data_IF_235672727198
#
_entry.id   IF_235672727198
#
_cell.length_a   1.000
_cell.length_b   1.000
_cell.length_c   1.000
_cell.angle_alpha   90.00
_cell.angle_beta   90.00
_cell.angle_gamma   90.00
#
_symmetry.space_group_name_H-M   'P 1'
#
loop_
_entity.id
_entity.type
_entity.pdbx_description
1 polymer ?
#
# COMPACT_ATOMS: atom_id res chain seq x y z
N UNK A 1 34.80 -17.99 -1.76
CA UNK A 1 33.32 -18.09 -2.42
C UNK A 1 32.68 -17.92 -2.02
N UNK A 2 31.35 -17.23 -1.01
CA UNK A 2 30.45 -17.27 -0.58
C UNK A 2 29.29 -17.79 -1.89
N UNK A 3 28.71 -19.13 -1.31
CA UNK A 3 27.73 -19.25 -2.38
C UNK A 3 26.59 -18.38 -3.44
N UNK A 4 25.93 -18.57 -4.46
CA UNK A 4 25.41 -17.28 -5.42
C UNK A 4 23.66 -17.65 -4.33
N UNK A 5 23.84 -17.02 -3.67
CA UNK A 5 22.61 -16.30 -2.86
C UNK A 5 21.53 -16.54 -3.38
N UNK A 6 20.45 -17.76 -3.06
CA UNK A 6 19.14 -17.65 -3.14
C UNK A 6 18.65 -16.51 -1.59
N UNK A 7 18.99 -15.39 -2.35
CA UNK A 7 17.84 -14.15 -1.48
C UNK A 7 16.80 -14.80 -1.00
N UNK A 8 16.22 -14.62 -0.02
CA UNK A 8 14.91 -14.63 0.46
C UNK A 8 13.97 -14.20 -0.15
N UNK A 9 12.73 -14.71 -0.40
CA UNK A 9 12.24 -13.99 -1.07
C UNK A 9 10.87 -13.23 0.27
N UNK A 10 10.98 -14.13 1.30
CA UNK A 10 10.34 -13.35 2.72
C UNK A 10 11.09 -12.26 3.15
N UNK A 11 10.38 -11.38 4.17
CA UNK A 11 10.97 -10.48 4.63
C UNK A 11 12.05 -10.90 6.11
N UNK A 12 13.37 -10.48 6.61
CA UNK A 12 13.60 -10.90 7.35
C UNK A 12 13.09 -11.13 8.52
N UNK A 13 12.98 -12.28 9.34
CA UNK A 13 12.70 -12.16 10.83
C UNK A 13 12.71 -10.88 11.63
N UNK A 14 11.83 -10.36 12.22
CA UNK A 14 12.09 -8.99 13.43
C UNK A 14 12.30 -8.06 12.12
N UNK A 15 12.14 -7.69 11.17
CA UNK A 15 11.38 -6.57 10.30
C UNK A 15 10.30 -5.71 10.73
N UNK A 16 10.56 -4.51 11.04
CA UNK A 16 9.83 -3.46 11.58
C UNK A 16 8.51 -2.62 10.60
N UNK A 17 7.74 -2.98 10.31
CA UNK A 17 6.55 -2.57 9.61
C UNK A 17 5.59 -1.52 10.17
N UNK A 18 5.62 -0.45 9.71
CA UNK A 18 4.29 0.24 9.69
C UNK A 18 3.72 0.10 8.49
N UNK A 19 2.14 -0.08 8.46
CA UNK A 19 1.10 0.05 7.56
C UNK A 19 -0.14 0.87 8.04
N UNK A 20 -0.54 1.97 7.02
CA UNK A 20 -1.37 3.29 7.03
C UNK A 20 -2.57 2.35 6.79
N UNK A 21 -3.92 2.49 7.54
CA UNK A 21 -5.11 1.40 6.88
C UNK A 21 -4.99 0.03 7.14
N UNK A 22 -4.50 -0.09 8.08
CA UNK A 22 -4.25 -1.15 8.89
C UNK A 22 -5.14 -2.43 9.12
N UNK A 23 -6.22 -1.97 9.43
CA UNK A 23 -7.42 -2.12 10.68
C UNK A 23 -8.14 -3.25 9.81
N UNK A 24 -8.02 -3.87 8.68
CA UNK A 24 -8.93 -4.19 7.79
C UNK A 24 -8.45 -4.50 6.03
N UNK A 25 -8.91 -5.10 5.51
CA UNK A 25 -8.82 -5.92 3.63
C UNK A 25 -7.04 -5.48 3.56
N UNK A 26 -6.60 -5.19 2.25
CA UNK A 26 -5.18 -5.47 2.03
C UNK A 26 -4.07 -5.02 3.18
N UNK A 27 -4.38 -4.19 3.73
CA UNK A 27 -3.37 -3.03 5.01
C UNK A 27 -3.15 -4.40 6.25
N UNK A 28 -4.42 -4.75 6.47
CA UNK A 28 -4.28 -6.38 7.74
C UNK A 28 -3.83 -7.48 7.13
N UNK A 29 -4.00 -7.72 6.41
CA UNK A 29 -3.53 -9.01 5.28
C UNK A 29 -1.70 -8.68 5.26
N UNK A 30 -1.31 -7.46 4.72
CA UNK A 30 0.22 -7.60 5.01
C UNK A 30 0.30 -7.39 6.01
N UNK A 31 -0.11 -6.75 7.21
CA UNK A 31 0.27 -6.99 8.42
C UNK A 31 0.34 -8.00 8.88
N UNK A 32 -0.53 -8.77 8.47
CA UNK A 32 -0.86 -10.38 8.85
C UNK A 32 0.68 -10.98 8.20
N UNK A 33 0.93 -11.23 7.23
CA UNK A 33 1.73 -11.93 6.45
C UNK A 33 3.06 -11.65 6.75
N UNK A 34 3.16 -10.27 7.14
CA UNK A 34 4.78 -10.07 8.15
C UNK A 34 5.07 -10.32 9.58
N UNK A 35 3.79 -10.50 9.94
CA UNK A 35 3.89 -11.06 11.46
C UNK A 35 4.25 -12.22 11.38
N UNK A 36 3.14 -13.44 10.53
CA UNK A 36 3.82 -14.77 10.25
C UNK A 36 5.27 -15.07 9.83
N UNK A 37 6.02 -14.27 9.82
CA UNK A 37 7.18 -14.49 9.37
C UNK A 37 8.17 -13.59 10.43
N UNK A 38 8.00 -13.57 11.40
CA UNK A 38 8.20 -12.71 12.54
C UNK A 38 8.65 -11.57 12.60
N UNK A 39 7.86 -10.75 11.93
CA UNK A 39 7.95 -9.14 11.98
C UNK A 39 7.30 -8.88 12.89
N UNK A 40 7.59 -7.15 13.15
CA UNK A 40 6.98 -6.58 14.39
C UNK A 40 6.55 -5.15 13.64
N UNK A 41 5.05 -5.52 13.76
CA UNK A 41 4.15 -4.55 13.20
C UNK A 41 3.46 -3.30 14.15
N UNK A 42 3.53 -2.36 13.25
CA UNK A 42 2.89 -1.01 13.69
C UNK A 42 1.79 -0.54 12.69
N UNK A 43 0.46 -0.47 13.35
CA UNK A 43 -0.73 0.02 12.57
C UNK A 43 -0.94 1.46 13.09
N UNK A 44 -1.36 2.28 11.92
CA UNK A 44 -2.27 3.38 12.16
C UNK A 44 -3.75 3.22 10.95
N UNK A 45 -4.43 3.56 11.87
CA UNK A 45 -5.66 3.57 11.26
C UNK A 45 -6.66 4.38 12.02
N UNK A 46 -7.98 4.70 11.26
CA UNK A 46 -8.89 5.37 11.83
C UNK A 46 -9.72 4.66 12.96
N UNK A 47 -9.71 3.64 11.99
CA UNK A 47 -10.39 2.70 12.97
C UNK A 47 -9.68 1.83 14.06
N UNK A 48 -10.18 1.65 14.96
CA UNK A 48 -9.61 0.37 16.03
C UNK A 48 -8.97 -1.16 15.37
N UNK A 49 -7.85 -0.80 15.67
CA UNK A 49 -7.43 -2.54 15.08
C UNK A 49 -8.29 -3.44 16.21
N UNK A 50 -9.54 -4.19 15.76
CA UNK A 50 -9.73 -4.93 16.48
C UNK A 50 -8.87 -6.56 16.84
N UNK A 51 -8.97 -7.09 17.52
CA UNK A 51 -7.92 -8.27 17.80
C UNK A 51 -6.69 -8.11 17.56
N UNK A 52 -5.51 -7.31 17.93
CA UNK A 52 -4.82 -7.07 17.75
C UNK A 52 -3.72 -8.12 18.50
N UNK A 53 -2.85 -9.01 17.84
CA UNK A 53 -2.31 -9.95 18.62
C UNK A 53 -1.29 -8.90 19.26
N UNK A 54 -0.98 -9.76 20.54
CA UNK A 54 0.13 -9.02 21.31
C UNK A 54 1.46 -8.84 20.66
N UNK A 55 2.19 -7.74 21.20
CA UNK A 55 3.25 -7.16 20.56
C UNK A 55 3.02 -5.81 19.26
N UNK A 56 1.60 -6.10 18.73
CA UNK A 56 1.44 -5.10 18.07
C UNK A 56 1.78 -3.62 18.35
N UNK A 57 2.40 -2.44 17.35
CA UNK A 57 1.65 -1.23 18.04
C UNK A 57 0.63 -1.17 16.93
N UNK A 58 -0.51 -0.20 17.93
CA UNK A 58 -2.06 -0.09 16.80
C UNK A 58 -2.05 1.76 17.74
N UNK A 59 -2.06 2.24 16.17
CA UNK A 59 -2.14 3.64 16.67
C UNK A 59 -3.83 4.20 15.85
N UNK A 60 -4.39 4.83 17.00
CA UNK A 60 -5.76 5.29 16.05
C UNK A 60 -5.41 6.51 15.69
N UNK A 61 -5.70 6.97 14.28
CA UNK A 61 -5.33 8.00 13.67
C UNK A 61 -5.45 8.19 12.44
N UNK A 62 -5.28 9.32 11.72
CA UNK A 62 -5.61 9.72 9.93
C UNK A 62 -4.16 9.54 9.52
N UNK A 63 -4.31 8.71 8.21
CA UNK A 63 -3.26 8.61 7.41
C UNK A 63 -2.85 10.06 6.47
N UNK A 64 -3.60 10.59 6.59
CA UNK A 64 -3.69 12.37 6.08
C UNK A 64 -3.21 13.66 7.40
N UNK A 65 -2.92 12.62 8.33
CA UNK A 65 -2.68 13.63 9.54
C UNK A 65 -1.09 13.52 9.45
N UNK A 66 -0.10 14.53 9.37
CA UNK A 66 1.26 14.60 9.36
C UNK A 66 1.86 14.17 10.85
N UNK A 67 0.89 14.58 11.72
CA UNK A 67 1.11 14.24 13.36
C UNK A 67 1.31 13.23 13.78
N UNK A 68 -0.23 12.46 13.16
CA UNK A 68 -0.79 10.96 13.55
C UNK A 68 0.47 10.15 13.10
N UNK A 69 0.75 10.53 11.83
CA UNK A 69 1.76 9.80 10.94
C UNK A 69 3.16 9.53 11.66
N UNK A 70 3.94 10.99 12.43
CA UNK A 70 4.73 11.13 12.94
C UNK A 70 4.70 10.26 14.44
N UNK A 71 3.38 10.49 15.13
CA UNK A 71 2.94 9.42 16.41
C UNK A 71 3.59 7.55 16.29
N UNK A 72 3.09 7.29 14.87
CA UNK A 72 3.16 6.37 14.91
C UNK A 72 4.42 5.62 14.45
N UNK A 73 5.39 6.48 13.95
CA UNK A 73 6.70 6.35 13.79
C UNK A 73 7.41 6.22 14.74
N UNK A 74 7.05 7.60 16.10
CA UNK A 74 8.00 7.91 17.57
C UNK A 74 7.54 6.49 17.89
N UNK A 75 6.32 5.65 18.28
CA UNK A 75 6.23 4.80 18.95
C UNK A 75 6.61 3.52 18.73
N UNK A 76 7.17 3.40 17.22
CA UNK A 76 7.96 2.22 17.20
C UNK A 76 9.70 2.67 17.21
N UNK A 77 9.86 3.89 17.27
CA UNK A 77 11.56 4.28 17.25
C UNK A 77 11.62 3.56 18.86
N UNK A 78 10.32 4.30 19.69
CA UNK A 78 10.62 3.58 21.15
C UNK A 78 10.60 2.12 21.46
N UNK A 79 9.84 1.46 20.71
CA UNK A 79 9.39 0.41 20.75
C UNK A 79 10.71 -0.79 20.26
N UNK A 80 11.30 -0.41 18.91
CA UNK A 80 12.35 -1.31 18.41
C UNK A 80 12.87 -0.18 17.90
N UNK A 81 13.24 1.10 17.72
CA UNK A 81 15.04 1.39 17.30
C UNK A 81 14.55 2.06 16.26
N UNK A 82 13.32 2.06 15.19
CA UNK A 82 13.35 2.53 13.95
C UNK A 82 11.99 1.90 13.13
N UNK A 83 12.25 1.52 11.71
CA UNK A 83 11.33 1.08 10.99
C UNK A 83 12.42 0.76 9.92
N UNK A 84 12.03 -0.25 9.19
CA UNK A 84 12.89 -1.50 7.90
C UNK A 84 11.49 -1.31 6.67
N UNK A 85 10.51 -1.42 6.85
CA UNK A 85 9.68 -1.18 5.40
C UNK A 85 8.29 -0.63 6.02
N UNK A 86 7.93 0.42 5.49
CA UNK A 86 6.50 1.39 5.32
C UNK A 86 5.67 0.57 4.34
N UNK A 87 4.55 1.28 4.44
CA UNK A 87 3.80 0.44 3.52
C UNK A 87 2.46 1.87 3.83
N UNK A 88 2.52 2.46 2.66
CA UNK A 88 1.78 3.73 2.82
C UNK A 88 0.47 3.05 1.93
N UNK A 89 -0.29 2.54 2.55
CA UNK A 89 -1.72 1.72 1.59
C UNK A 89 -2.73 2.16 2.80
N UNK A 90 -3.13 3.27 3.06
CA UNK A 90 -4.31 4.23 3.29
C UNK A 90 -5.34 4.86 1.93
N UNK A 91 -6.34 4.36 1.62
CA UNK A 91 -7.03 4.78 0.66
C UNK A 91 -8.77 4.95 1.02
N UNK A 92 -9.27 5.99 0.04
CA UNK A 92 -10.32 6.31 0.29
C UNK A 92 -10.82 6.41 -1.86
N UNK A 93 -12.46 6.47 -1.52
CA UNK A 93 -12.83 6.64 -3.06
C UNK A 93 -13.87 7.26 -2.83
N UNK A 94 -14.32 8.28 -3.96
CA UNK A 94 -15.40 8.81 -4.19
C UNK A 94 -15.84 8.29 -5.74
N UNK A 95 -16.69 7.53 -5.57
CA UNK A 95 -17.78 7.04 -6.91
C UNK A 95 -18.72 7.57 -7.49
N UNK A 96 -18.80 8.66 -8.07
CA UNK A 96 -19.89 9.43 -8.55
C UNK A 96 -19.58 10.18 -9.77
N UNK A 97 -19.92 10.76 -10.76
CA UNK A 97 -19.76 11.77 -11.94
C UNK A 97 -18.97 12.46 -11.43
N UNK A 98 -18.21 12.99 -12.38
CA UNK A 98 -17.18 14.37 -12.07
C UNK A 98 -17.90 15.36 -12.58
N UNK A 99 -19.09 15.89 -12.64
CA UNK A 99 -19.53 16.75 -13.22
C UNK A 99 -20.29 17.49 -11.64
N UNK A 100 -20.57 16.11 -10.80
CA UNK A 100 -20.86 16.01 -9.35
C UNK A 100 -19.93 15.90 -8.24
N UNK A 101 -19.04 15.78 -8.39
CA UNK A 101 -17.94 15.51 -7.21
C UNK A 101 -17.83 17.56 -6.90
N UNK A 102 -17.87 17.27 -5.92
CA UNK A 102 -17.26 18.43 -4.94
C UNK A 102 -16.33 18.68 -4.44
N UNK A 103 -15.63 20.13 -4.18
CA UNK A 103 -14.19 20.26 -4.07
C UNK A 103 -13.92 19.64 -2.15
N UNK A 104 -15.00 19.54 -1.80
CA UNK A 104 -14.67 18.86 -0.26
C UNK A 104 -14.36 17.53 -0.45
N UNK A 105 -15.13 16.80 -1.21
CA UNK A 105 -14.83 15.42 -1.85
C UNK A 105 -13.65 14.92 -2.74
N UNK A 106 -13.48 15.95 -3.79
CA UNK A 106 -11.84 15.79 -4.37
C UNK A 106 -10.93 16.18 -3.31
N UNK A 107 -10.99 16.80 -2.29
CA UNK A 107 -9.23 16.82 -1.66
C UNK A 107 -9.34 16.05 -0.69
N UNK A 108 -10.61 15.36 0.11
CA UNK A 108 -10.61 14.53 0.74
C UNK A 108 -10.19 12.94 0.36
N UNK A 109 -10.08 12.41 -0.62
CA UNK A 109 -9.10 11.59 -1.37
C UNK A 109 -8.09 12.02 -1.63
N UNK A 110 -7.72 13.28 -2.22
CA UNK A 110 -6.01 13.87 -2.41
C UNK A 110 -5.73 13.31 -0.71
N UNK A 111 -6.13 14.31 0.29
CA UNK A 111 -5.61 14.36 1.34
C UNK A 111 -5.16 12.73 1.75
N UNK A 112 -5.79 11.70 2.01
CA UNK A 112 -5.56 10.46 2.30
C UNK A 112 -4.73 9.80 1.24
N UNK A 113 -5.32 9.77 -0.31
CA UNK A 113 -4.76 9.18 -1.20
C UNK A 113 -3.17 9.46 -1.75
N UNK A 114 -2.93 10.66 -1.38
CA UNK A 114 -1.75 11.64 -2.21
C UNK A 114 -1.10 12.10 -1.48
N UNK A 115 -1.55 12.66 -0.25
CA UNK A 115 -0.69 13.95 0.74
C UNK A 115 0.03 13.02 1.74
N UNK A 116 -1.38 11.96 2.08
CA UNK A 116 -0.73 10.73 3.26
C UNK A 116 0.11 10.12 2.90
N UNK A 117 0.34 9.46 1.30
CA UNK A 117 1.42 8.57 1.01
C UNK A 117 2.70 9.15 1.44
N UNK A 118 2.65 10.48 0.73
CA UNK A 118 3.63 11.15 0.51
C UNK A 118 4.42 11.63 2.07
N UNK A 119 3.40 11.66 2.77
CA UNK A 119 4.10 12.11 4.11
C UNK A 119 4.14 10.70 4.93
N UNK A 120 4.41 9.80 4.75
CA UNK A 120 4.04 8.34 5.29
C UNK A 120 5.79 8.04 4.63
N UNK A 121 5.57 8.25 3.02
CA UNK A 121 6.91 7.93 2.44
C UNK A 121 8.01 8.76 3.22
N UNK A 122 7.48 10.06 3.15
CA UNK A 122 8.52 11.23 3.67
C UNK A 122 8.94 10.83 5.33
N UNK A 123 8.26 10.37 6.41
CA UNK A 123 8.66 10.36 7.56
C UNK A 123 9.53 9.49 7.45
N UNK A 124 9.13 8.31 7.00
CA UNK A 124 9.73 6.85 7.15
C UNK A 124 11.22 7.37 6.18
N UNK A 125 11.32 7.89 5.26
CA UNK A 125 12.93 8.06 4.21
C UNK A 125 13.40 8.68 5.38
N UNK A 126 13.22 9.71 6.18
CA UNK A 126 13.68 10.55 7.33
C UNK A 126 14.89 9.58 7.88
N UNK A 127 14.57 8.78 8.34
CA UNK A 127 14.79 7.27 9.21
C UNK A 127 15.35 6.24 8.60
N UNK A 128 15.23 5.96 7.74
CA UNK A 128 16.02 4.79 6.45
C UNK A 128 17.04 5.26 5.77
N UNK A 129 17.13 6.73 5.92
CA UNK A 129 18.09 7.53 5.01
C UNK A 129 19.19 7.70 5.93
N UNK A 130 18.72 8.16 7.18
CA UNK A 130 19.91 8.44 8.52
C UNK A 130 20.50 6.85 8.50
N UNK A 131 19.59 5.67 8.72
CA UNK A 131 20.10 4.41 8.67
C UNK A 131 20.77 3.76 7.41
N UNK A 132 20.66 4.03 6.12
CA UNK A 132 21.09 3.75 5.25
C UNK A 132 20.63 2.47 4.32
N UNK A 133 19.37 2.06 5.39
CA UNK A 133 18.94 0.86 4.56
C UNK A 133 16.96 0.88 4.42
N UNK A 134 16.21 0.69 3.81
CA UNK A 134 14.44 0.56 3.71
C UNK A 134 13.95 0.33 2.80
N UNK A 135 13.05 0.11 2.81
CA UNK A 135 11.67 -0.30 1.38
C UNK A 135 10.72 0.61 2.05
N UNK A 136 9.90 1.19 0.96
CA UNK A 136 8.87 1.93 0.98
C UNK A 136 7.75 1.26 0.06
N UNK A 137 6.87 0.77 0.16
CA UNK A 137 5.90 0.52 -0.71
C UNK A 137 4.46 1.43 -0.32
N UNK A 138 3.78 1.33 -1.69
CA UNK A 138 3.07 2.52 -1.48
C UNK A 138 1.84 1.65 -2.18
N UNK A 139 0.31 1.58 -1.80
CA UNK A 139 -1.00 0.93 -2.45
C UNK A 139 -1.25 1.98 -3.81
N UNK A 140 -1.08 1.96 -4.74
CA UNK A 140 -1.11 2.14 -6.05
C UNK A 140 -2.97 1.61 -6.58
N UNK A 141 -2.94 1.45 -7.76
CA UNK A 141 -4.28 0.60 -8.42
C UNK A 141 -4.42 0.43 -10.10
N UNK A 142 -4.57 -0.82 -9.85
CA UNK A 142 -5.08 -0.51 -11.48
C UNK A 142 -5.65 0.75 -12.63
N UNK A 143 -6.22 1.56 -11.55
CA UNK A 143 -6.41 2.67 -11.96
C UNK A 143 -5.74 4.04 -12.05
N UNK A 144 -3.91 3.37 -11.36
CA UNK A 144 -3.22 4.51 -11.24
C UNK A 144 -2.84 3.95 -12.91
N UNK A 145 -2.48 3.07 -13.71
CA UNK A 145 -2.44 2.47 -15.04
C UNK A 145 -3.18 2.89 -16.15
N UNK A 146 -4.30 3.03 -15.91
CA UNK A 146 -5.52 3.22 -16.54
C UNK A 146 -6.32 4.15 -16.67
N UNK A 147 -7.94 3.70 -16.45
CA UNK A 147 -8.84 5.17 -16.11
C UNK A 147 -10.03 4.42 -16.35
N UNK A 148 -11.00 4.97 -15.67
CA UNK A 148 -12.43 4.41 -15.36
C UNK A 148 -13.87 5.54 -14.94
N UNK A 149 -14.87 5.80 -15.78
CA UNK A 149 -15.86 6.82 -15.06
C UNK A 149 -15.92 7.12 -13.93
N UNK A 150 -16.51 8.12 -13.43
CA UNK A 150 -17.19 7.84 -11.90
C UNK A 150 -16.38 7.85 -11.18
N UNK A 151 -14.69 8.16 -11.55
CA UNK A 151 -13.49 7.54 -10.39
C UNK A 151 -12.54 8.47 -10.62
N UNK A 152 -12.81 9.99 -10.93
CA UNK A 152 -11.81 11.25 -11.19
C UNK A 152 -10.65 11.19 -9.81
N UNK A 153 -11.12 11.69 -8.77
CA UNK A 153 -10.43 11.69 -7.60
C UNK A 153 -9.69 10.55 -7.55
N UNK A 154 -9.91 9.80 -7.67
CA UNK A 154 -9.14 8.25 -7.42
C UNK A 154 -8.12 7.85 -8.33
N UNK A 155 -8.67 7.80 -9.49
CA UNK A 155 -7.58 7.64 -10.92
C UNK A 155 -6.74 8.66 -10.93
N UNK A 156 -6.52 9.96 -10.79
CA UNK A 156 -5.99 10.82 -10.32
C UNK A 156 -4.71 10.60 -9.62
N UNK A 157 -5.08 10.67 -8.20
CA UNK A 157 -4.55 10.23 -6.74
C UNK A 157 -3.56 9.04 -7.32
N UNK A 158 -4.54 7.93 -7.84
CA UNK A 158 -3.57 6.65 -8.00
C UNK A 158 -2.06 6.76 -9.23
N UNK A 159 -2.53 7.93 -10.15
CA UNK A 159 -1.42 8.04 -11.27
C UNK A 159 -0.50 8.81 -10.86
N UNK A 160 -0.77 9.81 -9.71
CA UNK A 160 -0.05 10.79 -9.46
C UNK A 160 1.14 10.10 -8.13
N UNK A 161 0.20 8.72 -7.43
CA UNK A 161 1.38 8.10 -7.07
C UNK A 161 2.30 7.04 -7.52
N UNK A 162 2.06 6.31 -8.56
CA UNK A 162 2.65 5.57 -9.56
C UNK A 162 3.75 6.55 -9.78
N UNK A 163 3.90 7.93 -10.08
CA UNK A 163 4.48 8.78 -10.31
C UNK A 163 5.45 8.96 -9.63
N UNK A 164 4.94 9.64 -8.31
CA UNK A 164 5.26 10.13 -6.85
C UNK A 164 6.90 8.83 -6.76
N UNK A 165 6.22 7.71 -6.67
CA UNK A 165 7.32 6.59 -6.38
C UNK A 165 8.98 6.36 -7.08
N UNK A 166 8.79 6.63 -8.51
CA UNK A 166 9.67 7.29 -9.19
C UNK A 166 10.46 7.67 -8.73
N UNK A 167 9.98 9.22 -8.85
CA UNK A 167 11.04 10.39 -8.09
C UNK A 167 11.28 10.03 -6.49
N UNK A 168 10.57 9.60 -6.04
CA UNK A 168 11.06 9.06 -4.47
C UNK A 168 12.35 8.19 -4.51
N UNK A 169 12.14 7.08 -5.51
CA UNK A 169 13.07 5.66 -5.69
C UNK A 169 14.72 6.24 -5.91
N UNK A 170 14.23 7.36 -7.22
CA UNK A 170 15.35 8.08 -7.58
C UNK A 170 15.99 8.75 -6.54
N UNK A 171 15.44 9.98 -5.62
CA UNK A 171 16.07 10.54 -4.71
C UNK A 171 16.63 10.03 -3.51
N UNK A 172 16.01 8.76 -3.19
CA UNK A 172 16.26 8.16 -2.28
C UNK A 172 16.79 6.75 -2.23
N UNK A 173 17.23 6.73 -3.51
CA UNK A 173 17.71 4.79 -3.83
C UNK A 173 19.43 5.65 -3.55
N UNK A 174 20.26 6.87 -4.17
CA UNK A 174 21.54 6.75 -3.31
C UNK A 174 21.90 6.59 -2.04
N UNK A 175 20.69 6.91 -1.28
CA UNK A 175 20.77 6.38 0.12
C UNK A 175 20.33 5.24 0.66
N UNK A 176 19.75 4.43 -0.08
CA UNK A 176 19.87 2.60 0.04
C UNK A 176 18.23 2.81 0.43
N UNK A 177 17.61 3.39 0.21
CA UNK A 177 16.27 3.42 0.32
C UNK A 177 15.47 2.58 -1.01
N UNK A 178 14.72 2.16 -0.93
CA UNK A 178 13.77 1.49 -2.24
C UNK A 178 12.54 1.40 -1.76
N UNK A 179 11.87 2.44 -2.93
CA UNK A 179 10.32 2.77 -3.11
C UNK A 179 10.10 2.31 -4.35
N UNK A 180 8.91 1.36 -3.72
CA UNK A 180 7.95 0.66 -5.05
C UNK A 180 6.83 1.08 -4.95
N UNK A 181 5.81 0.35 -6.06
CA UNK A 181 4.24 1.07 -5.46
C UNK A 181 3.63 -0.86 -6.07
N UNK A 182 2.61 -1.13 -5.67
CA UNK A 182 1.93 -2.17 -5.46
C UNK A 182 0.51 -1.62 -6.32
N UNK A 183 -0.44 -2.09 -7.67
CA UNK A 183 -1.33 -1.62 -8.29
C UNK A 183 -2.17 -3.19 -8.22
N UNK A 184 -2.90 -2.81 -7.06
CA UNK A 184 -4.06 -3.80 -7.38
C UNK A 184 -5.05 -3.73 -8.48
N UNK A 185 -5.86 -5.14 -8.85
CA UNK A 185 -6.95 -5.35 -9.48
C UNK A 185 -8.08 -5.18 -8.27
N UNK A 186 -8.61 -5.70 -8.95
CA UNK A 186 -10.63 -5.97 -7.79
C UNK A 186 -10.25 -6.83 -6.90
N UNK A 187 -10.04 -6.30 -5.70
CA UNK A 187 -9.15 -7.70 -4.38
C UNK A 187 -10.92 -7.83 -3.56
N UNK A 188 -11.27 -9.19 -2.90
CA UNK A 188 -12.17 -8.87 -1.86
C UNK A 188 -11.94 -8.47 -0.79
N UNK A 189 -12.52 -6.90 -0.37
CA UNK A 189 -12.43 -6.26 0.62
C UNK A 189 -13.81 -5.43 0.94
N UNK A 190 -13.66 -5.12 2.14
CA UNK A 190 -15.16 -4.01 2.48
C UNK A 190 -15.84 -3.23 1.62
N UNK A 191 -14.58 -2.39 0.75
CA UNK A 191 -14.61 -1.66 0.44
C UNK A 191 -15.23 -2.10 -1.08
N UNK A 192 -14.72 -3.20 -1.69
CA UNK A 192 -15.52 -3.52 -2.65
C UNK A 192 -16.58 -3.77 -2.13
N UNK A 193 -16.92 -5.18 -1.26
CA UNK A 193 -18.38 -5.43 -1.38
C UNK A 193 -19.48 -4.39 -0.87
N UNK A 194 -18.78 -2.90 -0.53
CA UNK A 194 -19.69 -1.94 -0.30
C UNK A 194 -20.01 -1.21 -1.41
N UNK A 195 -18.90 -1.49 -2.83
CA UNK A 195 -19.80 -0.88 -4.20
C UNK A 195 -20.31 -1.69 -4.64
N UNK A 196 -20.28 -2.69 -4.99
CA UNK A 196 -21.32 -4.34 -5.15
C UNK A 196 -22.61 -3.87 -4.71
N UNK A 197 -22.68 -4.10 -3.51
CA UNK A 197 -24.29 -3.65 -2.74
C UNK A 197 -24.72 -2.39 -2.99
N UNK A 198 -23.96 -1.11 -3.60
CA UNK A 198 -24.45 -0.17 -3.77
C UNK A 198 -24.54 -0.21 -5.15
N UNK A 199 -24.69 -1.50 -6.29
CA UNK A 199 -25.02 -1.51 -7.76
C UNK A 199 -23.64 -0.35 -8.34
N UNK A 200 -22.87 -0.33 -7.65
CA UNK A 200 -21.46 0.72 -8.64
C UNK A 200 -20.52 -0.17 -9.45
N UNK A 201 -20.82 -1.44 -8.92
CA UNK A 201 -20.05 -2.69 -9.11
C UNK A 201 -20.74 -3.95 -10.10
N UNK A 202 -20.67 -4.57 -11.13
CA UNK A 202 -20.98 -5.93 -11.52
C UNK A 202 -19.93 -6.98 -11.55
N UNK A 203 -19.98 -7.73 -10.53
CA UNK A 203 -19.15 -8.93 -10.21
C UNK A 203 -18.71 -9.96 -11.41
N UNK A 204 -20.02 -10.14 -11.82
CA UNK A 204 -19.63 -10.67 -12.80
C UNK A 204 -19.17 -9.82 -14.42
N UNK A 205 -19.31 -9.21 -14.45
CA UNK A 205 -18.34 -8.05 -15.36
C UNK A 205 -16.93 -8.31 -14.97
N UNK A 206 -16.69 -7.90 -13.90
CA UNK A 206 -15.03 -7.56 -13.42
C UNK A 206 -14.43 -9.58 -13.14
N UNK A 207 -15.46 -10.41 -13.38
CA UNK A 207 -14.36 -11.53 -13.44
C UNK A 207 -14.49 -11.78 -14.60
N UNK A 208 -15.26 -11.52 -15.87
CA UNK A 208 -15.16 -11.66 -17.20
C UNK A 208 -13.82 -11.30 -17.73
N UNK A 209 -13.51 -9.82 -17.27
CA UNK A 209 -12.58 -9.17 -17.57
C UNK A 209 -11.13 -9.62 -16.94
N UNK A 210 -11.13 -10.16 -15.49
CA UNK A 210 -10.10 -10.88 -15.25
C UNK A 210 -9.74 -11.92 -16.00
N UNK A 211 -8.32 -12.40 -16.51
CA UNK A 211 -8.07 -13.81 -17.50
C UNK A 211 -8.36 -14.49 -16.44
N UNK A 212 -7.19 -14.46 -14.44
CA UNK A 212 -7.34 -15.35 -14.15
C UNK A 212 -8.85 -15.66 -13.76
N UNK A 213 -10.34 -15.18 -14.23
CA UNK A 213 -11.38 -15.31 -13.53
C UNK A 213 -11.50 -15.80 -12.49
N UNK A 214 -10.83 -15.11 -11.48
CA UNK A 214 -11.66 -14.75 -10.15
C UNK A 214 -11.21 -13.37 -9.52
N UNK A 215 -11.75 -13.05 -8.52
CA UNK A 215 -11.27 -11.54 -7.98
C UNK A 215 -10.11 -12.03 -7.18
N UNK A 216 -8.96 -10.77 -7.03
CA UNK A 216 -7.70 -11.04 -5.87
C UNK A 216 -8.73 -10.97 -4.62
N UNK A 217 -7.61 -12.01 -3.58
CA UNK A 217 -7.91 -11.70 -2.10
C UNK A 217 -6.90 -10.65 -1.49
N UNK A 218 -7.16 -10.22 -0.58
CA UNK A 218 -6.13 -9.54 -0.21
C UNK A 218 -4.56 -10.07 0.58
N UNK A 219 -4.51 -11.35 0.81
CA UNK A 219 -3.61 -12.02 0.46
C UNK A 219 -2.43 -11.98 -0.44
N UNK A 220 -2.92 -11.97 -1.94
CA UNK A 220 -2.57 -12.18 -2.92
C UNK A 220 -1.52 -10.91 -3.69
N UNK A 221 -1.98 -9.87 -2.63
CA UNK A 221 -1.33 -8.44 -2.98
C UNK A 221 -0.32 -8.68 -1.22
N UNK A 222 -0.96 -8.96 -0.41
CA UNK A 222 0.54 -9.35 1.46
C UNK A 222 1.45 -9.84 0.18
N UNK A 223 1.27 -10.91 -0.23
CA UNK A 223 2.34 -11.39 -1.00
C UNK A 223 3.22 -11.28 -1.92
N UNK A 224 2.59 -10.03 -2.42
CA UNK A 224 3.83 -9.18 -3.79
C UNK A 224 4.15 -8.30 -2.39
N UNK A 225 4.21 -7.88 -1.23
CA UNK A 225 4.43 -6.57 -0.60
C UNK A 225 5.54 -7.49 0.25
N UNK A 226 5.43 -8.08 0.80
CA UNK A 226 6.45 -9.19 1.72
C UNK A 226 7.80 -9.50 0.44
N UNK A 227 7.23 -9.84 -0.81
CA UNK A 227 8.51 -9.90 -1.77
C UNK A 227 8.88 -8.82 -2.01
N UNK A 228 8.43 -7.68 -2.03
CA UNK A 228 9.35 -6.41 -2.30
C UNK A 228 10.06 -5.82 -1.04
N UNK A 229 9.52 -6.39 0.20
CA UNK A 229 9.92 -6.03 1.27
C UNK A 229 11.14 -7.06 1.62
N UNK A 230 11.46 -7.77 1.01
CA UNK A 230 12.69 -8.70 1.29
C UNK A 230 13.68 -8.23 0.53
N UNK A 231 15.14 -9.23 0.91
CA UNK A 231 15.74 -8.89 0.19
C UNK A 231 16.13 -9.63 -1.13
N UNK A 232 15.19 -10.57 -1.86
CA UNK A 232 15.06 -10.93 -3.33
C UNK A 232 14.77 -9.59 -4.36
N UNK A 233 14.48 -8.89 -3.42
CA UNK A 233 13.41 -8.04 -4.84
C UNK A 233 14.98 -6.48 -4.40
N UNK A 234 15.88 -6.64 -3.96
CA UNK A 234 17.35 -5.31 -3.92
C UNK A 234 17.68 -5.04 -4.95
N UNK A 235 17.21 -5.44 -6.48
CA UNK A 235 17.31 -4.43 -7.79
C UNK A 235 16.11 -4.12 -7.73
N UNK A 236 14.84 -4.18 -7.48
CA UNK A 236 13.45 -3.59 -7.64
C UNK A 236 13.80 -2.21 -6.91
N UNK A 237 13.65 -1.10 -7.93
CA UNK A 237 13.27 0.17 -7.58
C UNK A 237 12.37 1.00 -8.42
N UNK A 238 11.55 2.23 -8.21
CA UNK A 238 10.73 2.87 -9.06
C UNK A 238 9.67 2.15 -9.42
N UNK A 239 9.55 1.04 -9.16
CA UNK A 239 8.69 0.07 -9.78
C UNK A 239 7.04 -0.07 -9.79
N UNK A 240 6.32 0.03 -10.29
CA UNK A 240 4.82 -0.59 -10.24
C UNK A 240 4.36 -1.80 -10.73
N UNK A 241 4.35 -2.81 -9.48
CA UNK A 241 4.09 -3.75 -9.68
C UNK A 241 2.33 -4.46 -9.53
N UNK A 242 2.09 -4.85 -10.76
CA UNK A 242 0.39 -4.87 -11.62
C UNK A 242 0.02 -6.37 -10.40
N UNK A 243 -0.47 -6.26 -9.15
CA UNK A 243 -1.33 -7.96 -9.32
C UNK A 243 -2.51 -7.78 -9.34
N UNK A 244 -3.14 -7.90 -10.55
CA UNK A 244 -4.48 -7.73 -10.75
C UNK A 244 -5.32 -9.03 -11.62
N UNK A 245 -4.71 -10.17 -11.83
CA UNK A 245 -5.04 -11.26 -12.49
C UNK A 245 -5.21 -11.26 -13.74
N UNK A 246 -4.19 -10.52 -14.44
CA UNK A 246 -4.64 -10.19 -15.78
C UNK A 246 -5.15 -9.23 -15.99
N UNK A 247 -6.01 -8.74 -15.34
CA UNK A 247 -6.96 -7.09 -15.79
C UNK A 247 -6.32 -6.15 -16.60
N UNK A 248 -5.20 -5.92 -16.50
CA UNK A 248 -4.97 -4.68 -17.07
C UNK A 248 -4.01 -5.43 -18.49
N UNK A 249 -3.70 -7.07 -18.87
CA UNK A 249 -3.44 -7.67 -20.03
C UNK A 249 -4.65 -7.75 -20.96
N UNK A 250 -6.11 -7.78 -20.57
CA UNK A 250 -7.28 -7.86 -21.09
C UNK A 250 -7.72 -6.72 -22.00
N UNK A 251 -6.83 -6.72 -23.20
CA UNK A 251 -7.50 -5.40 -24.21
C UNK A 251 -8.87 -5.50 -24.59
N UNK A 252 -9.57 -6.84 -24.19
CA UNK A 252 -10.83 -6.46 -25.24
C UNK A 252 -11.90 -6.18 -24.37
N UNK A 253 -13.18 -6.41 -24.79
CA UNK A 253 -14.21 -5.32 -24.48
C UNK A 253 -14.67 -6.40 -23.43
#
# INVERSE_FOLDING_TARGET
MTDPLVLSADPLPGTRLLVTGGARGIGRAVADAYAARGGRICILDRDPVSEAPAGWVCREGSAASGADIEAAFAAMDQAWGGVDVAHANAGVSANKPSLELTEAEWRGVLDVNLTGVFLTAQAAARRMVAAGAGVILATSSIYGLTAAANRAAYTATKGAVSNLVRTLASEWGPHGVRVNAIAPGYVQTDMMQTLVQQGLLDPAGLLARTTLRRLGRPADIAAMACFLGSPAAEWINGAIMSVDGGWLANGGP
#
